data_IF_537534631378
#
_entry.id   IF_537534631378
#
_cell.length_a   1.000
_cell.length_b   1.000
_cell.length_c   1.000
_cell.angle_alpha   90.00
_cell.angle_beta   90.00
_cell.angle_gamma   90.00
#
_symmetry.space_group_name_H-M   'P 1'
#
loop_
_entity.id
_entity.type
_entity.pdbx_description
1 polymer ?
#
# COMPACT_ATOMS: atom_id res chain seq x y z
N UNK A 1 1.57 15.12 -6.89
CA UNK A 1 1.05 14.33 -5.93
C UNK A 1 1.24 13.12 -6.59
N UNK A 2 1.78 11.99 -5.68
CA UNK A 2 2.02 10.49 -6.49
C UNK A 2 1.90 9.32 -4.89
N UNK A 3 1.57 8.50 -5.03
CA UNK A 3 1.87 7.24 -3.94
C UNK A 3 3.44 6.78 -4.25
N UNK A 4 4.28 6.81 -2.63
CA UNK A 4 5.08 6.17 -2.53
C UNK A 4 5.51 5.48 -3.52
N UNK A 5 6.48 4.88 -4.10
CA UNK A 5 7.48 3.47 -4.20
C UNK A 5 7.30 2.26 -3.55
N UNK A 6 7.13 2.54 -2.14
CA UNK A 6 6.70 1.41 -1.19
C UNK A 6 5.32 0.42 -1.26
N UNK A 7 4.28 1.52 -1.39
CA UNK A 7 2.91 1.82 -1.71
C UNK A 7 2.98 1.29 -2.77
N UNK A 8 3.28 1.48 -4.41
CA UNK A 8 2.98 1.00 -5.70
C UNK A 8 3.57 -0.51 -5.27
N UNK A 9 5.04 -0.60 -5.10
CA UNK A 9 5.36 -2.10 -4.86
C UNK A 9 4.38 -2.91 -3.90
N UNK A 10 3.59 -2.64 -3.15
CA UNK A 10 2.88 -3.87 -2.22
C UNK A 10 1.46 -3.78 -3.23
N UNK A 11 0.69 -3.03 -3.99
CA UNK A 11 0.16 -3.12 -4.67
C UNK A 11 0.39 -4.54 -5.91
N UNK A 12 1.70 -3.59 -6.78
CA UNK A 12 1.91 -4.97 -7.44
C UNK A 12 2.52 -6.56 -7.19
N UNK A 13 3.06 -6.57 -6.11
CA UNK A 13 3.32 -7.96 -5.17
C UNK A 13 1.74 -8.59 -5.16
N UNK A 14 1.04 -7.59 -4.35
CA UNK A 14 -0.29 -8.49 -4.32
C UNK A 14 -1.14 -8.82 -6.00
N UNK A 15 -1.50 -8.11 -6.58
CA UNK A 15 -1.48 -8.08 -7.95
C UNK A 15 -1.18 -9.56 -8.44
N UNK A 16 -0.28 -9.54 -8.43
CA UNK A 16 0.52 -11.20 -8.80
C UNK A 16 0.89 -11.92 -7.95
N UNK A 17 0.53 -12.19 -6.63
CA UNK A 17 -0.09 -13.35 -5.90
C UNK A 17 -1.44 -13.48 -5.71
N UNK A 18 -2.55 -12.60 -6.33
CA UNK A 18 -3.61 -12.57 -6.56
C UNK A 18 -4.27 -13.46 -7.65
N UNK A 19 -3.10 -13.11 -9.23
CA UNK A 19 -3.71 -13.92 -10.00
C UNK A 19 -2.78 -15.11 -10.15
N UNK A 20 -1.92 -15.43 -9.20
CA UNK A 20 -1.49 -17.03 -8.90
C UNK A 20 -1.23 -17.55 -7.44
N UNK A 21 -3.10 -17.83 -7.22
CA UNK A 21 -3.33 -18.30 -6.45
C UNK A 21 -3.06 -19.88 -6.03
N UNK A 22 -2.55 -19.90 -4.98
CA UNK A 22 -1.65 -21.01 -4.00
C UNK A 22 -0.58 -21.40 -4.77
N UNK A 23 0.47 -20.41 -5.67
CA UNK A 23 1.12 -20.85 -5.97
C UNK A 23 2.78 -20.03 -5.14
N UNK A 24 3.68 -20.94 -4.61
CA UNK A 24 4.68 -19.62 -3.56
C UNK A 24 5.98 -19.27 -4.70
N UNK A 25 6.08 -18.22 -4.91
CA UNK A 25 7.13 -17.52 -4.97
C UNK A 25 8.61 -17.30 -4.27
N UNK A 26 9.79 -17.11 -4.42
CA UNK A 26 10.65 -17.01 -4.04
C UNK A 26 11.21 -14.94 -3.89
N UNK A 27 11.69 -14.89 -3.16
CA UNK A 27 12.17 -13.25 -3.15
C UNK A 27 12.78 -12.86 -4.63
N UNK A 28 13.86 -14.05 -5.22
CA UNK A 28 14.64 -13.54 -6.38
C UNK A 28 13.29 -13.63 -7.34
N UNK A 29 12.73 -14.97 -7.27
CA UNK A 29 11.69 -14.68 -8.50
C UNK A 29 10.53 -13.54 -8.85
N UNK A 30 10.21 -13.21 -7.45
CA UNK A 30 9.52 -12.14 -7.20
C UNK A 30 9.99 -10.91 -8.05
N UNK A 31 11.72 -10.78 -7.55
CA UNK A 31 12.38 -9.66 -8.28
C UNK A 31 12.32 -9.78 -9.42
N UNK A 32 12.72 -10.74 -10.40
CA UNK A 32 12.85 -10.78 -11.83
C UNK A 32 11.48 -10.78 -11.95
N UNK A 33 10.17 -11.34 -11.80
CA UNK A 33 8.97 -10.80 -12.66
C UNK A 33 8.75 -9.49 -12.22
N UNK A 34 8.90 -8.67 -11.43
CA UNK A 34 8.50 -7.55 -10.84
C UNK A 34 9.36 -6.39 -11.50
N UNK A 35 10.56 -6.75 -11.84
CA UNK A 35 11.85 -5.98 -11.93
C UNK A 35 12.16 -5.18 -10.61
N UNK A 36 12.21 -4.95 -9.32
CA UNK A 36 12.18 -4.92 -8.28
C UNK A 36 13.44 -5.21 -7.88
N UNK A 37 14.46 -4.39 -6.96
CA UNK A 37 15.07 -5.01 -6.02
C UNK A 37 14.66 -6.14 -5.55
N UNK A 38 15.66 -6.96 -5.02
CA UNK A 38 15.39 -8.08 -3.65
C UNK A 38 15.13 -7.45 -2.33
N UNK A 39 16.07 -5.93 -1.98
CA UNK A 39 15.86 -5.44 -0.75
C UNK A 39 13.96 -4.34 -0.69
N UNK A 40 14.03 -4.43 -2.12
CA UNK A 40 12.27 -3.62 -1.76
C UNK A 40 11.08 -4.70 -1.30
N UNK A 41 11.56 -5.70 -2.46
CA UNK A 41 10.83 -7.40 -2.11
C UNK A 41 10.60 -7.43 -0.41
N UNK A 42 11.45 -7.68 0.00
CA UNK A 42 11.53 -7.76 1.40
C UNK A 42 11.13 -6.78 2.68
N UNK A 43 11.09 -5.72 2.19
CA UNK A 43 10.50 -5.16 2.91
C UNK A 43 9.01 -4.50 2.91
N UNK A 44 8.39 -4.96 1.36
CA UNK A 44 6.78 -5.36 1.03
C UNK A 44 6.41 -6.71 1.90
N UNK A 45 7.30 -7.77 1.51
CA UNK A 45 6.83 -8.79 2.11
C UNK A 45 6.61 -9.15 3.63
N UNK A 46 8.00 -8.25 4.52
CA UNK A 46 8.22 -7.73 5.70
C UNK A 46 6.25 -7.03 6.06
N UNK A 47 5.97 -6.15 5.74
CA UNK A 47 4.36 -5.19 5.68
C UNK A 47 3.64 -6.36 5.76
N UNK A 48 3.87 -6.53 4.24
CA UNK A 48 2.47 -7.56 4.17
C UNK A 48 2.22 -8.56 4.90
N UNK A 49 3.08 -9.41 5.70
CA UNK A 49 3.48 -10.98 6.46
C UNK A 49 2.54 -10.57 7.92
N UNK A 50 3.63 -9.45 8.23
CA UNK A 50 2.94 -8.62 9.52
C UNK A 50 1.34 -8.28 9.35
N UNK A 51 0.76 -7.90 8.64
CA UNK A 51 -0.22 -7.63 8.60
C UNK A 51 -1.43 -8.88 8.38
N UNK A 52 -1.09 -9.63 8.39
CA UNK A 52 -1.77 -11.15 7.60
C UNK A 52 -2.61 -11.26 6.28
N UNK A 53 -1.68 -10.43 5.32
CA UNK A 53 -2.37 -10.72 4.08
C UNK A 53 -1.84 -11.77 3.10
N UNK A 54 -0.20 -12.59 3.40
CA UNK A 54 0.97 -13.24 2.78
C UNK A 54 1.35 -14.08 3.62
N UNK A 55 1.86 -15.14 3.70
CA UNK A 55 2.15 -16.59 4.51
C UNK A 55 3.95 -15.75 3.76
N UNK A 56 4.67 -15.84 4.77
CA UNK A 56 6.32 -15.97 4.16
C UNK A 56 7.50 -16.65 5.36
N UNK A 57 7.58 -17.85 4.34
CA UNK A 57 8.43 -18.46 5.26
C UNK A 57 10.24 -18.36 4.75
N UNK A 58 11.26 -18.34 5.18
CA UNK A 58 12.32 -18.84 4.68
C UNK A 58 13.10 -19.99 4.52
N UNK A 59 13.98 -20.36 3.47
CA UNK A 59 14.96 -21.77 3.73
C UNK A 59 14.50 -21.93 2.33
N UNK A 60 15.29 -23.73 2.58
CA UNK A 60 14.84 -24.60 0.48
C UNK A 60 13.43 -24.53 0.05
N UNK A 61 12.40 -24.68 1.18
CA UNK A 61 10.65 -24.74 0.52
C UNK A 61 10.13 -23.87 0.99
N UNK A 62 10.93 -22.50 1.55
CA UNK A 62 10.16 -21.16 1.82
C UNK A 62 9.92 -20.45 0.72
N UNK A 63 9.13 -19.53 0.79
CA UNK A 63 8.73 -18.65 -0.65
C UNK A 63 7.39 -17.63 0.15
N UNK A 64 6.69 -17.15 -0.57
CA UNK A 64 6.06 -15.85 -0.30
C UNK A 64 4.65 -16.55 -1.39
N UNK A 65 3.49 -16.50 -0.30
CA UNK A 65 1.95 -16.44 -0.89
C UNK A 65 0.89 -16.30 -0.34
N UNK A 66 -0.21 -15.60 -1.34
CA UNK A 66 -1.49 -14.67 -0.97
C UNK A 66 -2.11 -15.81 -0.18
N UNK A 67 -2.20 -15.64 1.35
CA UNK A 67 -3.49 -16.11 2.20
C UNK A 67 -4.49 -15.49 2.73
N UNK A 68 -4.47 -14.28 2.57
CA UNK A 68 -5.99 -13.75 2.52
C UNK A 68 -6.48 -13.23 1.22
N UNK A 69 -7.96 -13.53 1.41
CA UNK A 69 -8.95 -13.91 0.61
C UNK A 69 -8.70 -12.40 -0.14
N UNK A 70 -8.55 -12.38 -1.62
CA UNK A 70 -8.56 -10.84 -2.34
C UNK A 70 -9.91 -10.44 -2.02
N UNK A 71 -10.91 -10.96 -1.87
CA UNK A 71 -12.34 -10.34 -1.87
C UNK A 71 -12.03 -9.19 -0.25
N UNK A 72 -11.38 -9.76 0.94
CA UNK A 72 -10.93 -9.34 2.02
C UNK A 72 -10.27 -7.94 2.46
N UNK A 73 -9.17 -7.97 1.24
CA UNK A 73 -8.32 -7.18 1.13
C UNK A 73 -9.06 -5.79 0.06
N UNK A 74 -9.42 -4.75 1.39
CA UNK A 74 -9.56 -3.26 0.89
C UNK A 74 -8.41 -2.80 0.41
N UNK A 75 -8.42 -2.16 -0.70
CA UNK A 75 -7.34 -1.04 -1.28
C UNK A 75 -7.25 0.09 -0.88
N UNK A 76 -8.41 0.78 0.50
CA UNK A 76 -8.32 1.67 0.87
C UNK A 76 -7.26 1.48 2.13
N UNK A 77 -7.57 0.64 3.23
CA UNK A 77 -6.91 -0.10 4.28
C UNK A 77 -5.83 -0.16 4.32
N UNK A 78 -5.24 -1.05 2.32
CA UNK A 78 -3.86 -1.28 2.11
C UNK A 78 -2.95 -0.11 2.06
N UNK A 79 -3.31 0.95 1.33
CA UNK A 79 -3.06 2.42 1.15
C UNK A 79 -2.87 2.79 2.94
N UNK A 80 -3.35 2.61 4.03
CA UNK A 80 -3.33 3.41 4.96
C UNK A 80 -2.22 2.70 5.90
N UNK A 81 -1.73 1.40 5.15
CA UNK A 81 -0.85 0.64 6.42
C UNK A 81 1.15 0.88 5.39
N UNK A 82 0.54 1.88 4.01
CA UNK A 82 2.03 1.51 3.07
C UNK A 82 2.05 2.82 3.27
N UNK A 83 1.20 3.76 3.41
CA UNK A 83 1.72 5.31 3.05
C UNK A 83 1.97 5.60 4.52
N UNK A 84 3.57 6.28 4.90
CA UNK A 84 3.65 6.73 5.88
C UNK A 84 2.88 8.37 6.19
N UNK A 85 2.77 8.96 4.94
CA UNK A 85 2.03 10.30 4.97
C UNK A 85 1.14 10.54 3.89
N UNK A 86 -0.37 10.28 4.16
CA UNK A 86 -1.20 10.87 3.01
C UNK A 86 -1.55 12.31 3.54
N UNK A 87 -0.60 13.26 4.25
CA UNK A 87 -1.05 14.82 3.84
C UNK A 87 -0.90 15.38 2.46
N UNK A 88 -1.88 15.78 1.91
CA UNK A 88 -1.46 16.42 0.48
C UNK A 88 -0.76 17.62 0.59
N UNK A 89 -0.33 18.48 1.97
CA UNK A 89 0.14 19.36 2.20
C UNK A 89 1.03 19.28 3.51
N UNK A 90 2.11 20.05 3.75
CA UNK A 90 2.76 19.81 4.74
C UNK A 90 2.27 20.76 6.26
N UNK A 91 1.52 21.37 5.90
CA UNK A 91 0.85 21.90 7.12
C UNK A 91 -0.49 21.29 7.36
N UNK A 92 -0.81 19.90 7.21
CA UNK A 92 -2.07 18.96 7.64
C UNK A 92 -1.00 18.08 8.75
N UNK A 93 0.47 18.14 9.09
CA UNK A 93 1.00 17.53 9.74
C UNK A 93 0.81 18.97 11.32
N UNK A 94 0.26 18.61 12.52
CA UNK A 94 0.16 19.37 13.13
C UNK A 94 1.27 20.03 13.76
N UNK A 95 1.96 19.59 13.65
CA UNK A 95 3.14 20.34 14.52
C UNK A 95 3.85 21.84 14.00
N UNK A 96 3.74 21.80 12.57
CA UNK A 96 4.02 23.23 12.27
C UNK A 96 3.54 24.15 11.52
N UNK A 97 3.16 25.33 12.25
CA UNK A 97 2.42 26.66 11.71
C UNK A 97 3.34 26.99 10.62
N UNK A 98 3.39 27.09 9.86
CA UNK A 98 4.84 27.90 8.62
C UNK A 98 3.47 29.17 7.83
N UNK A 99 1.78 28.47 7.84
CA UNK A 99 1.42 29.23 6.77
C UNK A 99 0.73 30.32 7.23
N UNK A 100 0.93 31.72 6.86
CA UNK A 100 0.85 33.21 7.44
C UNK A 100 -1.10 32.94 6.94
N UNK A 101 -1.63 32.23 6.46
CA UNK A 101 -3.14 32.28 6.60
C UNK A 101 -3.74 31.67 7.56
N UNK A 102 -3.46 31.17 8.69
CA UNK A 102 -3.94 30.45 9.93
C UNK A 102 -5.04 31.36 9.91
N UNK A 103 -6.24 30.58 10.44
CA UNK A 103 -7.25 30.97 10.84
C UNK A 103 -8.59 31.94 9.34
N UNK A 104 -8.10 31.96 8.50
CA UNK A 104 -9.17 32.44 6.89
C UNK A 104 -8.80 31.31 5.95
N UNK A 105 -8.06 30.32 6.11
CA UNK A 105 -7.96 29.55 4.99
C UNK A 105 -8.69 28.99 4.64
N UNK A 106 -9.34 28.68 3.81
CA UNK A 106 -10.71 27.79 3.37
C UNK A 106 -9.54 26.72 1.89
N UNK A 107 -8.50 26.65 1.85
CA UNK A 107 -8.15 25.75 1.37
C UNK A 107 -7.77 24.32 1.95
N UNK A 108 -7.72 24.44 3.40
CA UNK A 108 -7.57 23.39 3.88
C UNK A 108 -8.41 22.66 4.43
N UNK A 109 -9.27 23.15 4.78
CA UNK A 109 -10.82 21.96 4.54
C UNK A 109 -11.26 21.65 3.12
N UNK A 110 -11.35 22.37 1.95
CA UNK A 110 -11.31 21.85 0.91
C UNK A 110 -10.09 20.39 -0.03
N UNK A 111 -8.88 20.68 1.07
CA UNK A 111 -8.20 19.69 0.20
C UNK A 111 -8.43 18.24 1.48
N UNK A 112 -8.45 18.71 2.56
CA UNK A 112 -8.63 17.43 3.73
C UNK A 112 -10.21 16.56 2.79
N UNK A 113 -11.36 17.52 2.51
CA UNK A 113 -12.60 16.60 1.82
C UNK A 113 -12.01 15.90 0.67
N UNK A 114 -11.34 16.83 -0.56
CA UNK A 114 -10.87 16.00 -1.35
C UNK A 114 -9.83 14.57 -1.53
N UNK A 115 -9.18 14.40 -0.19
CA UNK A 115 -8.72 13.37 0.52
C UNK A 115 -9.39 12.26 1.20
N UNK A 116 -10.33 12.91 1.79
CA UNK A 116 -11.51 12.32 1.96
C UNK A 116 -11.98 11.20 1.53
N UNK A 117 -12.72 11.79 0.71
CA UNK A 117 -13.29 11.57 -1.17
C UNK A 117 -12.52 10.58 -1.63
N UNK A 118 -11.47 10.67 -1.74
CA UNK A 118 -9.98 9.85 -2.34
C UNK A 118 -10.10 8.32 -1.94
N UNK A 119 -10.20 8.43 -0.54
CA UNK A 119 -10.46 7.39 0.56
C UNK A 119 -11.17 6.90 0.44
N UNK A 120 -12.65 7.25 0.51
CA UNK A 120 -13.31 6.93 0.79
C UNK A 120 -14.29 5.86 -0.87
N UNK A 121 -13.92 6.84 -2.01
CA UNK A 121 -13.78 5.83 -3.16
C UNK A 121 -12.89 4.68 -3.49
N UNK A 122 -11.64 5.02 -3.08
CA UNK A 122 -10.97 3.55 -3.34
C UNK A 122 -11.33 2.54 -1.96
N UNK A 123 -11.99 3.17 -0.47
CA UNK A 123 -12.61 2.13 0.25
C UNK A 123 -13.74 1.11 -0.56
N UNK A 124 -14.15 1.63 -1.58
CA UNK A 124 -15.29 1.13 -2.35
C UNK A 124 -14.53 -0.27 -2.97
N UNK A 125 -13.47 -0.55 -3.24
CA UNK A 125 -12.84 -1.56 -3.96
C UNK A 125 -11.75 -2.66 -3.29
N UNK A 126 -11.50 -3.67 -3.81
CA UNK A 126 -10.85 -4.84 -2.83
C UNK A 126 -9.60 -5.58 -4.06
N UNK A 127 -8.61 -5.97 -3.92
CA UNK A 127 -7.54 -6.75 -4.26
C UNK A 127 -8.60 -7.30 -6.06
N UNK A 128 -9.48 -8.14 -5.17
CA UNK A 128 -10.55 -8.92 -5.95
C UNK A 128 -11.18 -8.04 -7.50
N UNK A 129 -11.05 -7.07 -7.26
CA UNK A 129 -11.65 -6.23 -8.47
C UNK A 129 -10.84 -5.91 -9.46
N UNK A 130 -9.59 -5.87 -9.02
CA UNK A 130 -8.17 -5.37 -9.71
C UNK A 130 -7.06 -6.60 -10.53
N UNK A 131 -7.74 -7.20 -9.99
CA UNK A 131 -6.79 -8.96 -10.29
C UNK A 131 -7.39 -9.91 -11.22
#
# INVERSE_FOLDING_TARGET
>A
MYLSKFTDYNFRILIYLGNHPNEIFTVDELSSILGLSTNHIKKVIYKLAKNNYIYSSKGRNGGVKLIMNPKDINLEALLEITEDNLNIVEYFSSDIISCNLNGECKLKPALNDALNSFKLKLSEYTLADII
#
